data_IF_578509594096
#
_entry.id   IF_578509594096
#
_cell.length_a   1.000
_cell.length_b   1.000
_cell.length_c   1.000
_cell.angle_alpha   90.00
_cell.angle_beta   90.00
_cell.angle_gamma   90.00
#
_symmetry.space_group_name_H-M   'P 1'
#
loop_
_entity.id
_entity.type
_entity.pdbx_description
1 polymer ?
#
# COMPACT_ATOMS: atom_id res chain seq x y z
N UNK A 1 -41.68 8.00 37.63
CA UNK A 1 -40.06 7.70 36.84
C UNK A 1 -39.04 7.38 38.11
N UNK A 2 -38.81 6.27 37.92
CA UNK A 2 -37.78 6.17 38.67
C UNK A 2 -36.67 6.91 38.61
N UNK A 3 -36.01 7.40 39.43
CA UNK A 3 -34.60 8.65 39.22
C UNK A 3 -33.51 7.86 39.51
N UNK A 4 -33.42 6.62 38.18
CA UNK A 4 -32.23 6.04 37.85
C UNK A 4 -31.01 6.59 37.82
N UNK A 5 -30.13 7.46 38.69
CA UNK A 5 -28.62 7.89 38.66
C UNK A 5 -28.31 6.93 38.40
N UNK A 6 -27.52 6.62 37.20
CA UNK A 6 -26.78 5.88 36.57
C UNK A 6 -25.27 6.31 36.57
N UNK A 7 -24.78 5.89 37.81
CA UNK A 7 -22.87 6.59 37.75
C UNK A 7 -22.35 6.59 36.43
N UNK A 8 -22.05 7.99 35.90
CA UNK A 8 -21.30 8.00 34.76
C UNK A 8 -20.05 7.39 34.44
N UNK A 9 -18.93 7.32 35.87
CA UNK A 9 -17.87 6.69 36.04
C UNK A 9 -17.65 4.71 35.44
N UNK A 10 -19.14 4.62 35.29
CA UNK A 10 -19.34 2.83 34.76
C UNK A 10 -19.01 2.56 33.54
N UNK A 11 -19.10 4.00 32.91
CA UNK A 11 -19.02 3.85 31.28
C UNK A 11 -17.17 4.24 30.78
N UNK A 12 -16.69 3.57 30.73
CA UNK A 12 -15.20 3.87 30.40
C UNK A 12 -15.06 3.38 29.01
N UNK A 13 -15.96 2.41 28.11
CA UNK A 13 -15.70 2.18 26.88
C UNK A 13 -17.07 2.35 26.24
N UNK A 14 -16.68 2.68 24.97
CA UNK A 14 -17.88 2.92 23.77
C UNK A 14 -19.14 1.48 23.72
N UNK A 15 -18.37 0.20 24.30
CA UNK A 15 -19.06 -1.16 24.03
C UNK A 15 -20.14 -0.91 25.25
N UNK A 16 -19.94 -0.21 26.32
CA UNK A 16 -20.78 -0.21 27.34
C UNK A 16 -21.78 0.58 27.42
N UNK A 17 -22.11 1.25 26.23
CA UNK A 17 -23.17 1.89 26.08
C UNK A 17 -24.25 0.79 25.54
N UNK A 18 -24.05 0.24 24.45
CA UNK A 18 -24.92 -0.92 24.19
C UNK A 18 -24.98 -2.22 25.02
N UNK A 19 -24.15 -2.34 25.89
CA UNK A 19 -23.97 -3.57 27.10
C UNK A 19 -25.08 -3.30 27.57
N UNK A 20 -25.01 -1.69 28.38
CA UNK A 20 -26.05 -1.71 29.39
C UNK A 20 -27.44 -1.20 28.66
N UNK A 21 -27.83 -0.80 27.43
CA UNK A 21 -28.89 -0.28 26.59
C UNK A 21 -29.70 -1.75 26.26
N UNK A 22 -28.75 -2.74 26.35
CA UNK A 22 -29.59 -4.17 26.04
C UNK A 22 -30.71 -4.94 26.96
N UNK A 23 -30.59 -4.26 28.35
CA UNK A 23 -30.66 -4.70 29.56
C UNK A 23 -31.78 -3.76 30.18
N UNK A 24 -31.44 -2.01 30.20
CA UNK A 24 -32.14 -1.45 31.27
C UNK A 24 -32.85 0.07 30.76
N UNK A 25 -32.00 0.25 29.72
CA UNK A 25 -32.35 2.02 29.25
C UNK A 25 -32.08 2.36 27.53
N UNK A 26 -32.90 3.04 27.26
CA UNK A 26 -32.44 3.89 25.84
C UNK A 26 -31.39 4.34 26.08
N UNK A 27 -30.39 4.16 24.77
CA UNK A 27 -29.08 5.08 24.20
C UNK A 27 -28.89 6.17 24.69
N UNK A 28 -30.66 6.76 24.05
CA UNK A 28 -30.67 8.52 24.14
C UNK A 28 -31.03 8.78 25.44
N UNK A 29 -31.43 7.92 26.46
CA UNK A 29 -31.67 8.20 27.98
C UNK A 29 -30.07 8.49 29.08
N UNK A 30 -29.73 6.81 28.11
CA UNK A 30 -27.74 7.31 29.05
C UNK A 30 -26.85 8.44 28.17
N UNK A 31 -27.21 8.83 27.26
CA UNK A 31 -26.88 10.18 26.71
C UNK A 31 -26.52 11.13 27.38
N UNK A 32 -28.32 11.57 27.48
CA UNK A 32 -28.93 12.32 27.86
C UNK A 32 -28.47 12.73 29.35
N UNK A 33 -28.45 11.44 29.92
CA UNK A 33 -27.38 11.39 31.55
C UNK A 33 -26.05 11.52 32.00
N UNK A 34 -25.53 11.29 30.87
CA UNK A 34 -23.90 11.30 30.50
C UNK A 34 -23.31 12.25 29.35
N UNK A 35 -23.72 13.45 28.92
CA UNK A 35 -23.25 14.19 28.47
C UNK A 35 -21.87 13.68 27.33
N UNK A 36 -20.93 14.12 28.55
CA UNK A 36 -19.49 13.72 28.50
C UNK A 36 -18.66 13.30 27.44
N UNK A 37 -19.68 11.57 28.09
CA UNK A 37 -19.30 10.21 27.29
C UNK A 37 -19.27 10.31 25.88
N UNK A 38 -19.94 11.13 25.34
CA UNK A 38 -20.07 11.33 24.13
C UNK A 38 -18.54 11.79 23.40
N UNK A 39 -18.09 11.88 24.10
CA UNK A 39 -16.22 11.97 23.57
C UNK A 39 -15.74 9.84 23.60
N UNK A 40 -16.11 9.32 24.23
CA UNK A 40 -15.95 8.04 24.46
C UNK A 40 -16.29 7.24 22.63
N UNK A 41 -16.79 7.66 22.05
CA UNK A 41 -16.61 7.26 20.41
C UNK A 41 -15.34 7.02 19.67
N UNK A 42 -14.28 7.72 19.88
CA UNK A 42 -12.99 9.00 19.90
C UNK A 42 -12.12 7.86 20.38
N UNK A 43 -12.48 7.62 21.44
CA UNK A 43 -11.44 6.75 22.26
C UNK A 43 -10.62 7.59 23.12
N UNK A 44 -10.01 7.23 24.03
CA UNK A 44 -9.42 8.05 25.05
C UNK A 44 -7.51 7.99 25.00
N UNK A 45 -7.18 7.53 24.47
CA UNK A 45 -5.70 7.00 24.66
C UNK A 45 -4.85 6.78 22.96
N UNK A 46 -3.95 6.86 23.37
CA UNK A 46 -2.55 7.13 22.97
C UNK A 46 -3.03 5.73 21.39
N UNK A 47 -3.26 5.52 20.15
CA UNK A 47 -4.05 4.77 19.75
C UNK A 47 -2.65 3.96 18.78
N UNK A 48 -2.82 3.04 19.05
CA UNK A 48 -1.39 1.93 19.28
C UNK A 48 -1.67 2.07 17.64
N UNK A 49 -2.26 1.93 16.75
CA UNK A 49 -2.15 1.93 15.19
C UNK A 49 -2.58 3.27 14.44
N UNK A 50 -2.80 3.43 15.14
CA UNK A 50 -3.19 5.44 14.46
C UNK A 50 -2.00 6.28 15.16
N UNK A 51 -1.10 6.19 15.90
CA UNK A 51 -0.12 7.24 16.44
C UNK A 51 0.90 7.25 15.17
N UNK A 52 1.39 8.85 16.28
CA UNK A 52 2.17 9.43 14.69
C UNK A 52 3.49 8.36 14.21
N UNK A 53 4.31 7.61 15.16
CA UNK A 53 5.42 7.21 14.37
C UNK A 53 4.74 6.12 13.37
N UNK A 54 3.72 4.64 13.36
CA UNK A 54 3.39 4.20 12.65
C UNK A 54 3.09 4.81 11.50
N UNK A 55 2.06 6.17 11.70
CA UNK A 55 1.54 6.36 10.63
C UNK A 55 2.80 6.87 9.36
N UNK A 56 3.77 7.40 10.24
CA UNK A 56 5.00 7.65 9.20
C UNK A 56 5.65 6.66 8.49
N UNK A 57 5.67 5.25 8.69
CA UNK A 57 5.30 4.06 8.25
C UNK A 57 4.73 3.66 6.99
N UNK A 58 3.08 4.28 7.32
CA UNK A 58 2.33 4.60 6.64
C UNK A 58 2.58 5.20 5.21
N UNK A 59 3.22 6.80 5.37
CA UNK A 59 3.66 7.71 4.24
C UNK A 59 4.44 7.25 3.61
N UNK A 60 5.51 6.22 4.46
CA UNK A 60 6.25 5.46 3.35
C UNK A 60 5.89 4.23 2.42
N UNK A 61 5.19 3.14 3.22
CA UNK A 61 4.19 2.67 2.40
C UNK A 61 3.79 2.82 1.14
N UNK A 62 2.71 4.53 1.37
CA UNK A 62 1.94 5.12 0.21
C UNK A 62 3.08 5.37 -0.69
N UNK A 63 4.22 6.33 -0.53
CA UNK A 63 4.94 6.91 -0.94
C UNK A 63 5.87 5.40 -2.19
N UNK A 64 6.21 4.38 -1.22
CA UNK A 64 6.82 3.03 -2.17
C UNK A 64 6.33 2.57 -3.41
N UNK A 65 4.79 2.38 -2.49
CA UNK A 65 3.52 1.42 -3.59
C UNK A 65 3.28 2.82 -4.61
N UNK A 66 2.95 4.02 -4.64
CA UNK A 66 3.11 4.65 -5.79
C UNK A 66 4.20 5.30 -6.70
N UNK A 67 5.65 5.22 -6.48
CA UNK A 67 6.89 4.98 -7.19
C UNK A 67 7.05 3.77 -7.83
N UNK A 68 6.71 2.27 -7.13
CA UNK A 68 6.89 0.78 -7.48
C UNK A 68 6.07 0.55 -7.96
N UNK A 69 4.87 1.06 -7.59
CA UNK A 69 3.60 0.48 -8.51
C UNK A 69 3.56 0.60 -9.87
N UNK A 70 2.64 1.91 -10.42
CA UNK A 70 2.70 2.58 -11.68
C UNK A 70 4.14 3.32 -12.50
N UNK A 71 4.85 3.67 -11.17
CA UNK A 71 6.03 4.40 -12.05
C UNK A 71 6.98 3.26 -11.95
N UNK A 72 7.11 1.86 -11.52
CA UNK A 72 8.03 0.77 -12.05
C UNK A 72 7.61 0.53 -13.83
N UNK A 73 6.28 0.52 -13.83
CA UNK A 73 6.12 -0.04 -15.04
C UNK A 73 6.14 0.73 -15.59
N UNK A 74 6.17 2.46 -15.49
CA UNK A 74 6.52 2.91 -17.29
C UNK A 74 7.98 3.43 -17.04
N UNK A 75 8.97 3.39 -15.74
CA UNK A 75 10.70 3.30 -15.84
C UNK A 75 11.02 2.53 -16.56
N UNK A 76 10.66 0.86 -16.08
CA UNK A 76 10.70 -0.28 -16.61
C UNK A 76 10.35 -0.64 -18.05
N UNK A 77 9.50 -0.11 -19.18
CA UNK A 77 9.92 0.68 -20.12
C UNK A 77 10.28 1.19 -20.92
N UNK A 78 10.53 2.89 -20.14
CA UNK A 78 11.51 3.38 -20.94
C UNK A 78 13.50 3.41 -20.49
N UNK A 79 13.40 2.22 -20.01
CA UNK A 79 15.17 1.85 -19.62
C UNK A 79 15.18 0.45 -20.37
N UNK A 80 16.57 0.23 -21.59
CA UNK A 80 16.95 -0.37 -22.18
C UNK A 80 17.14 -1.86 -21.75
N UNK A 81 16.61 -3.02 -22.06
CA UNK A 81 16.67 -4.51 -21.36
C UNK A 81 18.08 -4.85 -20.96
N UNK A 82 19.41 -4.71 -21.54
CA UNK A 82 20.73 -4.47 -21.66
C UNK A 82 21.03 -3.40 -19.87
N UNK A 83 19.75 -2.67 -19.97
CA UNK A 83 20.46 -1.58 -18.69
C UNK A 83 20.90 -2.23 -17.23
N UNK A 84 21.92 -1.99 -16.43
CA UNK A 84 22.22 -2.43 -14.90
C UNK A 84 21.50 -1.52 -14.25
N UNK A 85 20.65 -0.73 -15.00
CA UNK A 85 19.55 0.33 -14.01
C UNK A 85 18.53 -0.28 -13.55
N UNK A 86 18.00 -1.64 -15.07
CA UNK A 86 16.70 -2.13 -14.83
C UNK A 86 16.45 -3.41 -14.00
N UNK A 87 18.12 -3.98 -13.81
CA UNK A 87 18.11 -5.21 -13.57
C UNK A 87 18.05 -4.72 -11.78
N UNK A 88 18.88 -3.19 -11.42
CA UNK A 88 18.78 -2.82 -10.16
C UNK A 88 17.36 -2.71 -10.11
N UNK A 89 16.42 -1.69 -10.38
CA UNK A 89 15.30 -1.62 -10.45
C UNK A 89 14.75 -2.63 -10.02
N UNK A 90 14.57 -3.78 -10.83
CA UNK A 90 13.88 -5.35 -10.14
C UNK A 90 14.26 -5.74 -9.04
N UNK A 91 15.42 -5.54 -8.51
CA UNK A 91 16.16 -5.88 -7.34
C UNK A 91 15.28 -4.83 -6.24
N UNK A 92 15.23 -3.50 -6.35
CA UNK A 92 14.79 -2.90 -5.41
C UNK A 92 12.98 -2.93 -5.35
N UNK A 93 12.47 -3.71 -6.64
CA UNK A 93 11.17 -3.76 -6.95
C UNK A 93 10.76 -5.01 -5.75
N UNK A 94 11.33 -5.92 -5.67
CA UNK A 94 11.13 -6.84 -4.87
C UNK A 94 11.57 -7.10 -3.76
N UNK A 95 12.47 -6.30 -3.16
CA UNK A 95 12.51 -5.80 -1.78
C UNK A 95 11.81 -4.98 -1.15
N UNK A 96 10.92 -4.39 -2.07
CA UNK A 96 9.86 -2.78 -2.15
C UNK A 96 8.74 -4.16 -1.60
N UNK A 97 8.51 -5.22 -2.03
CA UNK A 97 7.35 -6.33 -1.71
C UNK A 97 6.98 -6.55 -0.78
N UNK A 98 8.58 -7.43 -0.44
CA UNK A 98 9.09 -7.95 1.18
C UNK A 98 8.95 -7.00 1.78
N UNK A 99 9.28 -6.08 1.87
CA UNK A 99 9.05 -4.95 3.43
C UNK A 99 7.90 -4.53 3.15
N UNK A 100 6.74 -4.34 2.41
CA UNK A 100 5.63 -3.73 2.43
C UNK A 100 5.08 -4.92 3.08
N UNK A 101 5.33 -6.40 2.85
CA UNK A 101 4.58 -7.82 2.88
C UNK A 101 4.90 -7.41 4.89
N UNK A 102 6.16 -7.67 4.98
CA UNK A 102 6.49 -7.93 6.55
C UNK A 102 6.09 -6.50 7.66
N UNK A 103 5.86 -5.00 6.78
CA UNK A 103 5.13 -4.03 6.99
C UNK A 103 3.79 -4.32 7.68
N UNK A 104 3.13 -5.04 6.97
CA UNK A 104 1.19 -4.82 6.85
C UNK A 104 0.67 -6.45 7.58
N UNK A 105 1.40 -7.55 7.35
CA UNK A 105 1.41 -8.45 8.45
C UNK A 105 1.30 -8.40 9.51
N UNK A 106 1.90 -7.72 10.30
CA UNK A 106 1.71 -7.53 11.77
C UNK A 106 1.02 -6.43 12.38
N UNK A 107 1.04 -5.67 11.09
CA UNK A 107 -0.26 -4.76 11.50
C UNK A 107 -1.54 -5.18 11.37
N UNK A 108 -1.50 -6.14 10.27
CA UNK A 108 -3.00 -6.89 10.20
C UNK A 108 -3.68 -7.86 10.90
N UNK A 109 -2.40 -8.30 11.46
CA UNK A 109 -2.21 -9.09 13.07
C UNK A 109 -2.47 -8.40 13.99
N UNK A 110 -2.44 -7.20 14.33
CA UNK A 110 -2.18 -6.13 15.75
C UNK A 110 -4.06 -5.65 15.49
N UNK A 111 -4.12 -5.38 14.43
CA UNK A 111 -5.70 -5.23 13.89
C UNK A 111 -6.87 -5.64 14.30
N UNK A 112 -6.50 -6.92 14.48
CA UNK A 112 -7.55 -8.49 14.45
C UNK A 112 -7.66 -8.82 16.27
N UNK A 113 -6.20 -8.34 16.50
CA UNK A 113 -6.27 -8.40 18.22
C UNK A 113 -6.87 -6.98 18.86
N UNK A 114 -6.98 -5.42 18.25
CA UNK A 114 -7.43 -4.91 18.35
C UNK A 114 -9.05 -4.59 18.22
N UNK A 115 -9.45 -5.15 17.29
CA UNK A 115 -10.57 -5.40 16.98
C UNK A 115 -11.79 -6.02 18.00
N UNK A 116 -10.69 -7.16 18.51
CA UNK A 116 -11.32 -8.11 19.42
C UNK A 116 -11.59 -7.20 20.59
N UNK A 117 -10.71 -6.11 21.17
CA UNK A 117 -11.21 -5.68 22.09
C UNK A 117 -12.14 -4.44 22.23
N UNK A 118 -12.92 -4.22 21.37
CA UNK A 118 -14.19 -3.22 21.56
C UNK A 118 -13.53 -2.20 21.02
N UNK A 119 -13.15 -1.82 19.86
CA UNK A 119 -12.38 -0.39 20.29
C UNK A 119 -13.29 0.72 19.57
N UNK A 120 -13.16 1.81 19.63
CA UNK A 120 -13.76 2.70 19.32
C UNK A 120 -14.18 3.07 18.23
N UNK A 121 -14.40 3.74 17.74
CA UNK A 121 -15.83 3.74 16.14
C UNK A 121 -14.55 4.61 15.12
N UNK A 122 -13.64 6.14 15.79
CA UNK A 122 -12.61 6.32 15.20
C UNK A 122 -11.67 4.93 14.36
N UNK A 123 -11.08 4.34 15.07
CA UNK A 123 -10.70 2.97 15.22
C UNK A 123 -10.68 1.99 14.42
N UNK A 124 -12.06 1.31 14.27
CA UNK A 124 -12.59 0.69 13.75
C UNK A 124 -12.82 0.70 12.24
N UNK A 125 -12.76 2.46 11.88
CA UNK A 125 -12.66 2.96 10.64
C UNK A 125 -11.51 3.41 10.26
N UNK A 126 -10.61 3.65 11.29
CA UNK A 126 -8.89 3.56 10.63
C UNK A 126 -8.62 2.72 10.49
N UNK A 127 -9.01 1.61 10.70
CA UNK A 127 -8.25 0.29 10.62
C UNK A 127 -9.16 -0.06 9.23
N UNK A 128 -9.89 0.16 9.12
CA UNK A 128 -10.96 -0.25 7.77
C UNK A 128 -9.90 0.58 6.95
N UNK A 129 -9.53 1.80 6.51
CA UNK A 129 -9.14 1.98 5.54
C UNK A 129 -7.58 1.88 5.43
N UNK A 130 -6.95 1.71 6.13
CA UNK A 130 -5.32 0.76 6.70
C UNK A 130 -5.72 -0.37 6.14
N UNK A 131 -6.47 -1.12 6.96
CA UNK A 131 -6.38 -2.71 5.48
C UNK A 131 -6.69 -2.80 4.23
N UNK A 132 -7.49 -1.73 4.00
CA UNK A 132 -7.74 -1.56 2.32
C UNK A 132 -6.67 -0.77 1.79
N UNK A 133 -5.86 0.25 2.49
CA UNK A 133 -4.68 0.16 1.60
C UNK A 133 -3.36 -0.32 1.74
N UNK A 134 -3.55 -0.94 2.48
CA UNK A 134 -2.61 -2.01 2.60
C UNK A 134 -2.41 -3.34 1.84
N UNK A 135 -3.85 -3.78 1.43
CA UNK A 135 -3.72 -4.95 0.57
C UNK A 135 -4.00 -4.26 -1.14
N UNK A 136 -4.31 -3.34 -0.88
CA UNK A 136 -4.20 -2.47 -2.58
C UNK A 136 -2.86 -2.41 -2.68
N UNK A 137 -1.89 -1.21 -2.26
CA UNK A 137 -0.54 -1.46 -2.55
C UNK A 137 0.20 -2.92 -2.19
N UNK A 138 0.08 -3.51 -1.79
CA UNK A 138 0.72 -5.01 -1.98
C UNK A 138 0.15 -5.23 -3.31
N UNK A 139 -0.90 -5.45 -3.42
CA UNK A 139 -1.70 -5.90 -5.14
C UNK A 139 -1.12 -5.22 -6.03
N UNK A 140 -0.76 -3.92 -6.07
CA UNK A 140 0.12 -2.70 -7.12
C UNK A 140 1.09 -3.60 -7.22
N UNK A 141 2.37 -3.88 -6.09
CA UNK A 141 3.33 -4.12 -6.21
C UNK A 141 3.12 -5.68 -7.14
N UNK A 142 2.85 -6.83 -7.02
CA UNK A 142 2.26 -7.77 -7.60
C UNK A 142 1.83 -8.03 -8.76
N UNK A 143 0.83 -7.03 -9.78
CA UNK A 143 0.37 -7.12 -10.44
C UNK A 143 2.16 -5.99 -11.35
N UNK A 144 2.60 -5.22 -10.72
CA UNK A 144 3.91 -4.54 -11.39
C UNK A 144 5.11 -5.42 -11.58
N UNK A 145 5.26 -6.60 -10.56
CA UNK A 145 6.18 -7.50 -10.87
C UNK A 145 5.64 -8.94 -12.05
N UNK A 146 4.41 -8.57 -12.39
CA UNK A 146 3.75 -9.48 -13.96
C UNK A 146 4.41 -9.18 -15.48
N UNK A 147 5.01 -7.59 -15.14
CA UNK A 147 6.22 -7.04 -16.17
C UNK A 147 7.37 -8.14 -16.85
N UNK A 148 7.95 -8.97 -15.46
CA UNK A 148 9.13 -9.12 -15.68
C UNK A 148 9.13 -10.79 -16.21
N UNK A 149 7.65 -10.96 -16.14
CA UNK A 149 7.46 -12.76 -16.86
C UNK A 149 8.13 -13.30 -17.89
N UNK A 150 7.55 -12.20 -19.23
CA UNK A 150 7.53 -12.45 -20.45
C UNK A 150 8.55 -12.56 -21.56
N UNK A 151 9.61 -11.77 -20.78
CA UNK A 151 10.98 -11.20 -21.73
C UNK A 151 12.06 -11.86 -21.48
N UNK A 152 12.71 -12.22 -20.28
CA UNK A 152 13.38 -12.78 -19.31
C UNK A 152 13.18 -14.36 -19.12
N UNK A 153 12.21 -15.07 -19.45
CA UNK A 153 11.61 -16.11 -18.56
C UNK A 153 12.34 -17.50 -19.66
N UNK A 154 13.00 -17.16 -20.44
CA UNK A 154 13.54 -18.62 -21.48
C UNK A 154 15.66 -18.74 -20.48
N UNK A 155 15.66 -17.81 -19.94
CA UNK A 155 17.04 -17.91 -19.88
C UNK A 155 17.55 -18.24 -18.46
N UNK A 156 17.15 -17.43 -17.82
CA UNK A 156 16.89 -17.49 -16.17
C UNK A 156 16.26 -18.23 -15.18
N UNK A 157 15.68 -18.85 -15.57
CA UNK A 157 14.30 -19.27 -14.27
C UNK A 157 14.37 -21.05 -13.43
N UNK A 158 15.94 -20.98 -13.34
CA UNK A 158 16.48 -21.78 -12.51
C UNK A 158 16.90 -21.14 -11.28
N UNK A 159 17.13 -20.07 -11.03
CA UNK A 159 17.82 -19.19 -9.59
C UNK A 159 17.02 -18.53 -8.76
N UNK A 160 15.78 -17.80 -10.26
CA UNK A 160 15.16 -16.90 -8.74
C UNK A 160 13.55 -17.45 -8.28
N UNK A 161 13.88 -18.92 -8.26
CA UNK A 161 12.41 -19.41 -8.20
C UNK A 161 11.90 -19.08 -6.61
N UNK A 162 12.60 -19.14 -5.89
CA UNK A 162 12.80 -18.96 -4.46
C UNK A 162 12.12 -17.39 -3.92
N UNK A 163 12.39 -16.90 -4.73
CA UNK A 163 12.15 -15.22 -4.31
C UNK A 163 10.55 -15.47 -4.61
N UNK A 164 10.57 -16.21 -5.86
CA UNK A 164 9.21 -15.27 -6.64
C UNK A 164 8.48 -16.52 -5.70
N UNK A 165 8.06 -17.85 -5.29
CA UNK A 165 7.89 -18.50 -4.47
C UNK A 165 7.52 -17.80 -2.68
N UNK A 166 8.36 -17.27 -2.14
CA UNK A 166 8.07 -16.11 -1.13
C UNK A 166 7.28 -15.26 -1.24
N UNK A 167 7.67 -14.32 -2.73
CA UNK A 167 6.46 -13.16 -2.50
C UNK A 167 5.21 -13.99 -3.07
N UNK A 168 4.95 -14.57 -3.44
CA UNK A 168 3.65 -15.21 -4.00
C UNK A 168 2.93 -15.88 -2.52
N UNK A 169 3.92 -16.71 -1.31
CA UNK A 169 3.40 -16.79 -0.27
C UNK A 169 2.82 -15.91 0.50
N UNK A 170 4.02 -14.90 0.59
CA UNK A 170 4.19 -13.60 1.50
C UNK A 170 2.44 -13.38 1.02
N UNK A 171 2.21 -13.03 0.13
CA UNK A 171 0.89 -12.62 -0.67
C UNK A 171 -0.26 -13.04 -0.35
N UNK A 172 0.02 -14.31 -0.30
CA UNK A 172 -1.37 -15.23 -0.21
C UNK A 172 -1.62 -15.51 1.34
N UNK A 173 -0.47 -14.85 2.17
CA UNK A 173 -0.65 -14.84 3.86
C UNK A 173 -1.53 -13.32 3.84
N UNK A 174 -0.83 -12.10 3.47
CA UNK A 174 -1.83 -10.81 3.35
C UNK A 174 -2.89 -11.01 3.12
N UNK A 175 -3.56 -11.72 1.84
CA UNK A 175 -4.60 -12.12 1.33
C UNK A 175 -5.73 -12.62 2.20
N UNK A 176 -5.48 -13.81 3.24
CA UNK A 176 -5.87 -13.51 3.86
C UNK A 176 -5.80 -13.48 5.33
N UNK A 177 -4.49 -12.76 6.63
CA UNK A 177 -4.97 -11.66 7.38
C UNK A 177 -5.59 -10.47 6.64
N UNK A 178 -5.87 -9.91 5.57
CA UNK A 178 -6.32 -9.26 5.08
C UNK A 178 -8.27 -9.38 5.48
N UNK A 179 -8.84 -10.78 4.95
CA UNK A 179 -9.89 -11.02 4.90
C UNK A 179 -10.28 -11.23 6.23
N UNK A 180 -9.41 -11.56 7.28
CA UNK A 180 -9.95 -11.95 8.65
C UNK A 180 -9.65 -10.54 9.62
N UNK A 181 -9.13 -9.18 9.08
CA UNK A 181 -9.44 -8.09 9.63
C UNK A 181 -10.37 -7.57 8.90
N UNK A 182 -10.84 -7.94 7.68
CA UNK A 182 -12.29 -7.17 7.04
C UNK A 182 -13.77 -8.00 7.65
N UNK A 183 -13.35 -9.51 7.95
CA UNK A 183 -14.26 -10.52 8.91
C UNK A 183 -14.47 -9.70 10.43
N UNK A 184 -13.12 -9.46 10.88
CA UNK A 184 -13.42 -8.67 12.16
C UNK A 184 -14.12 -7.24 12.11
N UNK A 185 -13.76 -6.48 11.42
CA UNK A 185 -14.56 -5.47 11.68
C UNK A 185 -15.97 -5.47 10.89
N UNK A 186 -16.26 -6.42 10.16
CA UNK A 186 -17.92 -6.59 10.41
C UNK A 186 -18.38 -7.16 11.38
N UNK A 187 -17.95 -8.21 12.64
CA UNK A 187 -18.28 -8.20 13.57
C UNK A 187 -18.38 -7.37 14.63
N UNK A 188 -17.42 -6.31 14.74
CA UNK A 188 -16.83 -5.31 15.72
C UNK A 188 -18.14 -3.98 15.17
N UNK A 189 -18.61 -3.74 13.79
CA UNK A 189 -19.16 -3.19 13.17
C UNK A 189 -20.92 -3.07 14.42
N UNK A 190 -21.46 -1.50 15.28
CA UNK A 190 -21.69 -1.86 15.56
C UNK A 190 -23.23 -1.99 15.00
N UNK A 191 -24.67 -2.42 15.12
CA UNK A 191 -25.97 -2.23 14.42
C UNK A 191 -26.03 -0.87 13.85
N UNK A 192 -26.08 -0.59 12.74
CA UNK A 192 -26.64 0.91 11.87
C UNK A 192 -27.56 1.95 12.57
N UNK A 193 -28.27 1.03 13.04
CA UNK A 193 -29.60 1.94 14.17
C UNK A 193 -28.92 2.36 15.33
N UNK A 194 -28.28 1.70 15.97
CA UNK A 194 -27.20 1.84 16.94
C UNK A 194 -26.34 2.95 17.02
N UNK A 195 -25.73 3.38 16.19
CA UNK A 195 -25.12 4.55 16.02
C UNK A 195 -25.49 5.62 15.58
N UNK A 196 -26.60 5.53 14.59
CA UNK A 196 -27.33 6.14 14.59
C UNK A 196 -27.89 7.15 15.94
N UNK A 197 -28.62 6.08 16.44
CA UNK A 197 -29.07 6.70 18.09
C UNK A 197 -28.40 7.65 18.87
N UNK A 198 -27.25 6.65 19.35
CA UNK A 198 -25.99 7.60 19.44
C UNK A 198 -25.62 8.93 19.08
N UNK A 199 -25.42 8.66 17.77
CA UNK A 199 -24.85 10.23 17.14
C UNK A 199 -26.34 11.67 17.42
N UNK A 200 -27.70 10.77 17.42
CA UNK A 200 -28.83 11.38 17.38
C UNK A 200 -28.98 12.04 19.28
N UNK A 201 -28.56 11.39 19.62
CA UNK A 201 -28.79 11.54 21.62
C UNK A 201 -27.46 12.60 21.62
N UNK A 202 -26.46 12.15 20.95
CA UNK A 202 -25.41 13.36 21.80
C UNK A 202 -25.23 15.02 20.30
N UNK A 203 -26.04 14.93 19.59
CA UNK A 203 -26.20 15.92 18.83
C UNK A 203 -27.49 16.80 19.72
N UNK A 204 -28.47 16.02 20.06
CA UNK A 204 -30.00 16.63 20.75
C UNK A 204 -29.48 17.06 22.13
N UNK A 205 -27.69 16.21 22.86
CA UNK A 205 -27.39 17.38 23.75
C UNK A 205 -26.52 18.33 23.98
N UNK A 206 -26.20 18.74 22.83
CA UNK A 206 -25.42 19.62 22.40
C UNK A 206 -24.46 19.45 22.09
N UNK A 207 -23.60 17.87 22.21
CA UNK A 207 -22.36 18.05 21.91
C UNK A 207 -22.07 17.68 20.58
N UNK A 208 -21.74 18.13 19.66
CA UNK A 208 -21.50 18.07 18.44
C UNK A 208 -20.53 16.87 18.37
N UNK A 209 -20.93 15.74 18.18
CA UNK A 209 -19.88 14.23 17.72
C UNK A 209 -19.88 14.53 16.08
N UNK A 210 -18.22 15.30 15.49
CA UNK A 210 -18.54 15.30 14.13
C UNK A 210 -18.27 13.52 13.38
N UNK A 211 -19.49 12.84 13.03
CA UNK A 211 -19.86 12.13 12.72
C UNK A 211 -18.74 11.72 11.74
N UNK A 212 -17.44 10.43 12.03
CA UNK A 212 -16.57 10.40 10.90
C UNK A 212 -17.60 9.60 9.50
N UNK A 213 -17.39 10.12 8.37
CA UNK A 213 -18.80 10.05 7.17
C UNK A 213 -18.97 8.70 7.53
N UNK A 214 -19.83 8.37 8.13
CA UNK A 214 -20.39 6.60 8.78
C UNK A 214 -21.47 6.52 7.53
N UNK A 215 -22.02 7.37 6.70
CA UNK A 215 -22.01 7.42 5.39
C UNK A 215 -21.41 5.85 4.59
N UNK A 216 -20.07 5.94 4.74
CA UNK A 216 -19.23 4.53 4.55
C UNK A 216 -19.52 3.27 5.88
N UNK A 217 -19.27 3.50 6.84
CA UNK A 217 -19.80 2.34 7.43
C UNK A 217 -21.30 1.84 7.42
N UNK A 218 -21.59 2.66 7.19
CA UNK A 218 -23.57 2.07 7.53
C UNK A 218 -24.28 1.68 5.94
N UNK A 219 -22.78 1.33 5.23
CA UNK A 219 -23.13 0.45 3.71
C UNK A 219 -23.70 -1.12 4.40
N UNK A 220 -24.93 -0.90 3.99
CA UNK A 220 -25.57 -2.27 4.50
C UNK A 220 -24.82 -3.41 4.24
N UNK A 221 -25.38 -4.49 4.95
CA UNK A 221 -24.78 -5.81 5.38
C UNK A 221 -24.96 -6.08 3.88
N UNK A 222 -25.78 -5.93 3.09
CA UNK A 222 -26.05 -6.11 1.32
C UNK A 222 -24.82 -5.32 0.58
N UNK A 223 -24.58 -4.19 0.61
CA UNK A 223 -23.19 -4.15 -0.47
C UNK A 223 -22.11 -4.16 0.75
N UNK A 224 -21.64 -4.32 1.72
CA UNK A 224 -20.91 -5.51 1.45
C UNK A 224 -20.46 -6.82 0.90
N UNK A 225 -21.49 -7.07 0.93
CA UNK A 225 -20.70 -8.41 -0.14
C UNK A 225 -20.37 -7.68 -0.99
N UNK A 226 -21.73 -6.64 -2.01
CA UNK A 226 -21.53 -6.25 -3.30
C UNK A 226 -20.50 -5.72 -3.50
N UNK A 227 -19.87 -4.85 -2.87
CA UNK A 227 -18.93 -4.06 -2.91
C UNK A 227 -17.27 -4.29 -2.76
N UNK A 228 -17.55 -5.02 -1.62
CA UNK A 228 -15.98 -5.86 -1.79
C UNK A 228 -16.37 -7.07 -2.89
N UNK A 229 -17.55 -7.93 -3.38
CA UNK A 229 -17.54 -8.15 -4.77
C UNK A 229 -17.13 -7.15 -5.98
N UNK A 230 -17.51 -5.86 -5.81
CA UNK A 230 -17.68 -5.12 -6.80
C UNK A 230 -16.73 -4.24 -7.21
N UNK A 231 -15.31 -3.40 -5.89
CA UNK A 231 -13.95 -3.75 -5.56
C UNK A 231 -13.33 -4.62 -6.53
N UNK A 232 -13.69 -6.09 -6.01
CA UNK A 232 -13.46 -6.86 -6.40
C UNK A 232 -13.40 -7.29 -8.35
N UNK A 233 -14.68 -6.78 -8.58
CA UNK A 233 -15.02 -7.40 -9.91
C UNK A 233 -14.40 -5.51 -10.40
N UNK A 234 -14.67 -4.83 -10.30
CA UNK A 234 -13.81 -3.63 -10.85
C UNK A 234 -12.47 -3.16 -11.03
N UNK A 235 -11.79 -3.96 -9.61
CA UNK A 235 -10.36 -3.68 -9.48
C UNK A 235 -10.21 -5.38 -10.49
N UNK A 236 -10.57 -6.39 -10.92
CA UNK A 236 -10.30 -7.80 -10.97
C UNK A 236 -10.76 -8.39 -12.63
N UNK A 237 -11.63 -6.89 -12.66
CA UNK A 237 -12.60 -7.50 -14.18
C UNK A 237 -12.59 -5.97 -14.93
N UNK A 238 -13.11 -5.05 -14.33
CA UNK A 238 -13.33 -4.15 -14.81
C UNK A 238 -12.08 -3.17 -15.61
N UNK A 239 -10.47 -3.30 -14.78
CA UNK A 239 -9.57 -2.61 -14.91
C UNK A 239 -9.03 -3.64 -16.36
N UNK A 240 -8.68 -4.86 -16.55
CA UNK A 240 -8.32 -5.66 -17.12
C UNK A 240 -9.24 -5.53 -18.37
N UNK A 241 -10.05 -5.52 -18.25
CA UNK A 241 -11.65 -5.49 -19.45
C UNK A 241 -11.60 -4.06 -20.35
N UNK A 242 -10.92 -3.03 -19.48
CA UNK A 242 -10.54 -1.84 -20.12
C UNK A 242 -9.28 -1.85 -20.19
N UNK A 243 -8.66 -2.13 -19.74
CA UNK A 243 -7.18 -2.54 -20.47
C UNK A 243 -6.58 -3.40 -21.86
N UNK A 244 -7.55 -4.50 -21.99
CA UNK A 244 -8.25 -5.06 -22.61
C UNK A 244 -9.06 -4.50 -24.12
N UNK A 245 -9.41 -3.74 -23.58
CA UNK A 245 -10.58 -2.83 -24.33
C UNK A 245 -9.50 -1.77 -25.51
N UNK A 246 -8.71 -0.90 -24.38
CA UNK A 246 -8.26 -0.24 -24.69
C UNK A 246 -6.66 -0.79 -25.67
N UNK A 247 -6.22 -1.67 -25.53
CA UNK A 247 -5.30 -2.60 -26.26
C UNK A 247 -5.94 -3.12 -27.35
N UNK A 248 -7.07 -3.71 -27.47
CA UNK A 248 -7.71 -3.89 -28.76
C UNK A 248 -8.01 -2.87 -29.37
N UNK A 249 -8.46 -2.37 -28.91
CA UNK A 249 -9.03 -0.53 -30.17
C UNK A 249 -7.59 0.15 -30.46
N UNK A 250 -6.40 0.43 -29.71
CA UNK A 250 -5.05 0.65 -29.77
C UNK A 250 -4.52 -0.40 -31.45
N UNK A 251 -4.93 -1.45 -31.11
CA UNK A 251 -4.66 -2.41 -32.89
C UNK A 251 -4.98 -1.97 -33.72
N UNK A 252 -6.45 -1.80 -33.33
CA UNK A 252 -7.88 -1.69 -34.62
C UNK A 252 -7.25 0.33 -34.88
N UNK A 253 -6.93 0.96 -34.42
CA UNK A 253 -6.61 1.90 -34.66
C UNK A 253 -5.07 2.56 -35.64
N UNK A 254 -4.72 1.41 -35.66
CA UNK A 254 -2.97 1.32 -36.12
C UNK A 254 -2.33 2.41 -35.11
N UNK A 255 -0.80 2.37 -36.02
CA UNK A 255 0.51 3.04 -35.18
C UNK A 255 0.52 4.31 -35.18
N UNK A 256 -0.64 4.79 -35.85
CA UNK A 256 -0.58 6.32 -35.92
C UNK A 256 -1.18 7.11 -35.29
N UNK A 257 -1.95 6.54 -34.27
CA UNK A 257 -2.44 7.63 -32.95
C UNK A 257 -2.33 7.77 -31.65
N UNK A 258 -1.76 6.39 -31.29
CA UNK A 258 -1.51 6.39 -30.04
C UNK A 258 0.11 6.50 -29.69
N UNK A 259 0.67 7.18 -29.17
CA UNK A 259 2.14 6.55 -28.12
C UNK A 259 2.26 5.34 -28.35
N UNK A 260 3.61 5.27 -28.55
CA UNK A 260 3.96 3.60 -29.07
C UNK A 260 4.16 3.10 -27.80
N UNK A 261 3.82 3.80 -26.50
CA UNK A 261 4.31 3.09 -24.81
C UNK A 261 2.86 2.62 -24.83
N UNK A 262 1.72 3.40 -25.32
CA UNK A 262 0.08 2.57 -24.79
C UNK A 262 -0.33 1.85 -25.95
N UNK A 263 0.13 1.31 -26.48
CA UNK A 263 0.62 0.33 -27.92
C UNK A 263 1.41 -1.10 -27.37
N UNK A 264 1.68 -0.65 -26.29
CA UNK A 264 2.13 -2.08 -25.51
C UNK A 264 1.44 -2.62 -24.68
N UNK A 265 2.02 -4.23 -24.59
CA UNK A 265 0.96 -5.36 -23.71
C UNK A 265 1.14 -5.12 -22.41
N UNK A 266 1.62 -4.22 -22.01
CA UNK A 266 1.87 -3.75 -20.50
C UNK A 266 0.85 -2.36 -20.14
N UNK A 267 -0.13 -1.62 -20.86
CA UNK A 267 -0.89 -0.96 -20.70
C UNK A 267 -1.93 -1.54 -19.85
N UNK A 268 -2.47 -2.56 -20.28
CA UNK A 268 -3.16 -3.23 -19.02
C UNK A 268 -2.54 -3.30 -17.60
N UNK A 269 -1.46 -3.76 -17.50
CA UNK A 269 -0.74 -3.39 -16.10
C UNK A 269 -0.76 -1.94 -15.76
N UNK A 270 -0.47 -1.40 -16.50
CA UNK A 270 -0.19 0.37 -16.15
C UNK A 270 -1.66 0.59 -15.47
N UNK A 271 -2.47 0.43 -16.02
CA UNK A 271 -4.34 0.64 -16.03
C UNK A 271 -4.65 0.17 -14.90
N UNK A 272 -4.54 -1.60 -14.85
CA UNK A 272 -4.91 -1.84 -13.46
C UNK A 272 -3.75 -1.25 -12.09
N UNK A 273 -2.61 -0.96 -12.02
CA UNK A 273 -1.55 -0.51 -11.01
C UNK A 273 -2.18 1.02 -10.80
N UNK A 274 -2.52 2.06 -11.82
CA UNK A 274 -2.64 3.32 -11.60
C UNK A 274 -4.16 3.05 -10.70
N UNK A 275 -5.18 2.13 -11.22
CA UNK A 275 -6.79 2.41 -10.65
C UNK A 275 -6.38 1.91 -9.23
N UNK A 276 -5.27 0.73 -8.53
CA UNK A 276 -5.33 0.53 -7.53
C UNK A 276 -4.24 1.56 -6.56
N UNK A 277 -3.79 1.97 -7.15
CA UNK A 277 -2.49 3.44 -6.65
C UNK A 277 -3.63 4.79 -6.16
N UNK A 278 -4.75 4.56 -7.20
CA UNK A 278 -5.84 5.72 -6.84
C UNK A 278 -7.02 5.39 -5.49
N UNK A 279 -6.69 4.31 -5.69
CA UNK A 279 -8.06 3.83 -4.48
C UNK A 279 -6.79 3.82 -2.89
N UNK A 280 -5.45 3.50 -3.29
CA UNK A 280 -4.86 3.60 -1.94
C UNK A 280 -4.45 4.88 -1.51
N UNK A 281 -4.56 5.97 -2.46
CA UNK A 281 -4.61 6.98 -2.68
C UNK A 281 -6.01 7.85 -1.68
N UNK A 282 -6.64 7.45 -1.95
CA UNK A 282 -8.37 7.52 -1.73
C UNK A 282 -8.27 6.72 0.28
N UNK A 283 -8.03 5.66 0.16
CA UNK A 283 -7.69 5.18 1.37
C UNK A 283 -6.67 5.86 2.68
N UNK A 284 -5.61 6.60 2.01
CA UNK A 284 -4.96 7.44 2.30
C UNK A 284 -5.23 8.82 3.33
N UNK A 285 -5.69 9.14 2.34
CA UNK A 285 -6.50 10.51 2.27
C UNK A 285 -7.80 10.64 3.45
N UNK A 286 -8.48 9.70 3.55
CA UNK A 286 -9.53 9.30 4.39
C UNK A 286 -9.28 9.08 5.95
N UNK A 287 -7.79 8.01 5.87
CA UNK A 287 -6.93 7.97 7.25
C UNK A 287 -6.51 9.41 7.61
N UNK A 288 -5.98 9.88 6.74
CA UNK A 288 -5.00 11.68 7.41
C UNK A 288 -6.72 12.35 7.79
N UNK A 289 -7.54 12.47 7.23
CA UNK A 289 -8.77 13.26 7.65
C UNK A 289 -9.15 12.67 8.76
N UNK A 290 -9.52 11.42 8.59
CA UNK A 290 -9.86 10.74 10.19
C UNK A 290 -8.77 11.62 11.00
N UNK A 291 -7.20 11.29 11.36
CA UNK A 291 -6.58 11.90 12.14
C UNK A 291 -7.01 13.08 12.25
N UNK A 292 -6.88 14.30 11.44
CA UNK A 292 -7.31 14.98 11.21
C UNK A 292 -8.21 15.91 12.72
N UNK A 293 -9.68 15.08 12.07
CA UNK A 293 -10.83 15.31 13.03
C UNK A 293 -10.58 15.06 14.50
N UNK A 294 -9.52 13.70 14.55
CA UNK A 294 -9.32 13.57 15.75
C UNK A 294 -8.71 14.17 16.45
N UNK A 295 -7.39 15.04 16.31
CA UNK A 295 -6.85 16.09 16.55
C UNK A 295 -7.58 17.25 17.34
N UNK A 296 -8.35 17.88 16.53
CA UNK A 296 -9.39 19.08 16.28
C UNK A 296 -10.31 18.35 17.55
N UNK A 297 -11.12 17.34 17.85
CA UNK A 297 -12.17 17.15 19.31
C UNK A 297 -11.61 16.53 19.94
N UNK A 298 -10.30 16.14 20.25
CA UNK A 298 -10.04 15.43 21.46
C UNK A 298 -8.83 16.79 22.28
N UNK A 299 -8.92 18.11 21.53
CA UNK A 299 -7.91 19.24 21.95
C UNK A 299 -7.12 18.70 23.06
N UNK A 300 -6.14 19.30 23.64
CA UNK A 300 -4.96 18.80 24.53
C UNK A 300 -4.97 17.49 24.73
N UNK A 301 -6.15 17.10 24.88
CA UNK A 301 -6.08 15.18 25.16
C UNK A 301 -5.83 14.13 24.22
N UNK A 302 -5.42 14.82 22.97
CA UNK A 302 -5.33 13.81 22.09
C UNK A 302 -3.10 13.35 22.21
N UNK A 303 -3.17 12.41 22.52
CA UNK A 303 -2.05 11.76 22.45
C UNK A 303 -0.56 11.15 21.54
N UNK A 304 -1.22 12.38 20.63
CA UNK A 304 -0.79 11.26 19.75
C UNK A 304 1.02 11.71 19.06
N UNK A 305 1.66 12.65 20.23
CA UNK A 305 2.89 13.07 19.99
C UNK A 305 3.95 12.11 21.04
N UNK A 306 3.04 10.81 21.68
CA UNK A 306 3.88 9.73 22.37
C UNK A 306 4.27 8.76 21.25
N UNK A 307 5.16 8.74 21.62
CA UNK A 307 6.09 7.40 20.48
C UNK A 307 6.34 6.00 21.18
N UNK A 308 5.53 5.18 21.03
CA UNK A 308 5.93 3.75 21.70
C UNK A 308 7.02 3.11 20.82
N UNK A 309 7.34 1.75 21.71
CA UNK A 309 8.33 1.01 20.79
C UNK A 309 7.79 0.38 19.77
N UNK A 310 6.60 -0.12 19.73
CA UNK A 310 6.15 -0.51 18.45
C UNK A 310 6.51 0.39 17.03
N UNK A 311 5.58 2.02 17.57
CA UNK A 311 6.10 2.61 16.41
C UNK A 311 7.22 2.64 16.31
N UNK A 312 8.29 3.35 16.59
CA UNK A 312 9.79 3.21 16.59
C UNK A 312 10.14 1.93 15.65
N UNK A 313 10.00 0.79 15.90
CA UNK A 313 10.36 -0.31 15.02
C UNK A 313 9.74 -0.12 13.69
N UNK A 314 8.32 0.28 13.54
CA UNK A 314 8.19 0.56 12.65
C UNK A 314 8.64 1.16 11.41
N UNK A 315 9.59 2.38 11.62
CA UNK A 315 10.55 2.97 10.95
C UNK A 315 11.50 1.98 10.28
N UNK A 316 12.40 0.81 11.32
CA UNK A 316 12.99 0.19 10.72
C UNK A 316 13.08 -0.86 9.92
N UNK A 317 11.48 -1.24 10.05
CA UNK A 317 11.11 -2.54 8.83
C UNK A 317 11.67 -1.44 7.53
N UNK A 318 11.82 -0.20 6.77
CA UNK A 318 11.88 0.41 6.03
C UNK A 318 13.71 0.51 5.64
N UNK A 319 14.27 0.47 6.13
CA UNK A 319 15.82 0.33 6.61
C UNK A 319 16.58 -0.38 5.27
N UNK A 320 16.25 -1.69 5.05
CA UNK A 320 16.66 -2.45 3.99
C UNK A 320 16.29 -1.87 2.76
N UNK A 321 15.07 -1.00 2.54
CA UNK A 321 14.41 -0.82 1.22
C UNK A 321 15.94 0.42 1.24
N UNK A 322 15.39 1.22 1.56
CA UNK A 322 16.28 2.63 1.80
C UNK A 322 17.78 1.97 1.62
N UNK A 323 18.31 0.87 1.86
CA UNK A 323 19.94 0.74 1.99
C UNK A 323 19.54 0.04 0.30
N UNK A 324 18.66 -0.49 -0.12
CA UNK A 324 18.89 -0.69 -1.55
C UNK A 324 18.73 -0.09 -2.37
N UNK A 325 18.37 1.30 -2.34
CA UNK A 325 17.84 2.56 -2.96
C UNK A 325 19.26 3.32 -3.19
N UNK A 326 19.55 3.93 -1.86
CA UNK A 326 20.64 4.47 -1.59
C UNK A 326 21.82 4.46 -2.14
N UNK A 327 22.29 3.16 -1.52
CA UNK A 327 23.39 2.50 -1.50
C UNK A 327 24.15 3.12 -2.88
N UNK A 328 23.53 2.26 -4.32
CA UNK A 328 23.79 2.67 -5.40
C UNK A 328 24.29 3.42 -5.88
N UNK A 329 23.47 4.60 -5.21
CA UNK A 329 22.96 6.04 -5.81
C UNK A 329 24.53 7.05 -5.15
N UNK A 330 24.45 6.44 -4.17
CA UNK A 330 25.94 7.36 -3.32
C UNK A 330 27.87 6.03 -4.06
N UNK A 331 27.32 5.45 -4.15
CA UNK A 331 28.26 4.90 -4.85
C UNK A 331 28.41 5.79 -6.30
N UNK A 332 27.38 5.59 -6.97
CA UNK A 332 27.33 6.63 -8.27
C UNK A 332 28.04 8.04 -7.80
N UNK A 333 27.15 9.06 -7.03
CA UNK A 333 27.92 9.94 -6.54
C UNK A 333 29.70 10.45 -6.24
N UNK A 334 29.66 8.83 -5.57
CA UNK A 334 31.01 8.88 -4.92
C UNK A 334 32.50 8.61 -6.02
N UNK A 335 31.60 8.08 -6.78
CA UNK A 335 32.51 7.64 -8.56
C UNK A 335 32.87 8.62 -9.40
N UNK A 336 31.69 9.60 -9.29
CA UNK A 336 31.82 10.93 -9.88
C UNK A 336 32.87 11.78 -9.58
N UNK A 337 32.75 12.25 -8.38
CA UNK A 337 33.19 13.23 -7.72
C UNK A 337 34.65 12.39 -7.48
N UNK A 338 35.00 11.20 -7.78
CA UNK A 338 36.90 10.40 -7.65
C UNK A 338 37.38 10.55 -8.75
N UNK A 339 36.05 11.20 -9.92
CA UNK A 339 36.53 10.70 -10.98
C UNK A 339 37.00 9.52 -11.90
N UNK A 340 36.88 8.51 -10.70
CA UNK A 340 37.27 7.26 -11.06
C UNK A 340 36.65 6.64 -12.56
N UNK A 341 35.23 7.41 -12.70
CA UNK A 341 34.00 7.18 -13.90
C UNK A 341 34.56 6.77 -15.36
N UNK A 342 35.63 8.33 -15.03
CA UNK A 342 35.97 9.22 -16.32
C UNK A 342 37.08 7.48 -16.72
N UNK A 343 37.74 7.57 -16.01
CA UNK A 343 38.68 6.84 -16.22
C UNK A 343 38.66 5.27 -16.86
N UNK A 344 37.82 4.98 -16.11
CA UNK A 344 37.21 3.19 -16.48
C UNK A 344 36.61 2.89 -18.34
N UNK A 345 36.20 4.07 -18.02
CA UNK A 345 35.47 3.93 -19.74
C UNK A 345 36.56 4.43 -20.48
N UNK A 346 37.51 5.20 -20.83
CA UNK A 346 38.44 5.35 -21.65
C UNK A 346 39.77 4.08 -21.91
N UNK A 347 39.84 3.22 -20.89
CA UNK A 347 40.47 2.03 -20.79
C UNK A 347 39.76 0.91 -21.20
N UNK A 348 38.64 0.54 -20.86
CA UNK A 348 37.51 -0.27 -21.63
C UNK A 348 37.43 -0.19 -23.32
N UNK A 349 37.45 1.50 -23.23
CA UNK A 349 37.18 1.78 -25.07
C UNK A 349 38.66 1.59 -25.71
N UNK A 350 39.79 1.36 -25.06
CA UNK A 350 41.21 1.69 -25.28
C UNK A 350 41.62 -0.31 -25.67
N UNK A 351 41.03 -0.89 -24.83
CA UNK A 351 41.09 -2.18 -25.19
C UNK A 351 40.47 -3.12 -26.17
N UNK A 352 39.11 -2.86 -26.59
CA UNK A 352 38.64 -2.92 -27.48
C UNK A 352 39.04 -2.74 -28.91
N UNK A 353 39.44 -1.46 -28.97
CA UNK A 353 40.23 -1.31 -29.94
C UNK A 353 41.63 -1.90 -30.32
N UNK A 354 42.51 -2.61 -29.34
CA UNK A 354 43.76 -2.95 -29.72
C UNK A 354 43.19 -4.73 -29.65
N UNK A 355 41.90 -5.21 -29.46
CA UNK A 355 41.78 -6.32 -29.89
C UNK A 355 40.88 -6.66 -31.24
N UNK A 356 40.08 -5.30 -31.59
CA UNK A 356 39.84 -5.31 -32.88
C UNK A 356 41.21 -5.39 -34.12
N UNK A 357 42.22 -4.22 -33.74
CA UNK A 357 43.00 -3.82 -34.43
C UNK A 357 44.25 -5.41 -34.66
N UNK A 358 43.98 -6.43 -33.23
CA UNK A 358 44.99 -7.08 -33.70
C UNK A 358 44.01 -8.25 -34.43
N UNK A 359 42.71 -8.71 -34.30
CA UNK A 359 41.89 -9.55 -35.08
C UNK A 359 41.92 -9.26 -36.76
N UNK A 360 42.34 -7.71 -36.88
CA UNK A 360 42.09 -7.25 -38.05
C UNK A 360 43.63 -7.85 -39.03
N UNK A 361 44.47 -6.96 -38.12
CA UNK A 361 46.12 -7.60 -38.32
C UNK A 361 46.27 -9.15 -38.74
N UNK A 362 45.70 -10.21 -37.69
CA UNK A 362 45.93 -11.54 -37.97
C UNK A 362 45.00 -11.56 -39.40
N UNK A 363 43.48 -11.48 -39.63
CA UNK A 363 43.26 -11.65 -40.92
C UNK A 363 43.82 -10.99 -41.98
N UNK A 364 44.79 -10.43 -41.98
CA UNK A 364 45.49 -9.41 -43.79
C UNK A 364 46.07 -10.24 -43.48
N UNK A 365 47.24 -11.23 -42.41
CA UNK A 365 48.86 -11.58 -42.79
C UNK A 365 48.09 -13.53 -43.51
N UNK A 366 47.01 -13.81 -42.97
CA UNK A 366 46.08 -15.02 -43.78
C UNK A 366 46.04 -14.67 -44.81
N UNK A 367 45.11 -13.92 -45.41
CA UNK A 367 44.84 -13.43 -46.29
C UNK A 367 46.59 -13.34 -47.54
N UNK A 368 46.96 -12.59 -47.59
CA UNK A 368 48.37 -12.95 -48.09
C UNK A 368 49.14 -14.18 -48.51
N UNK A 369 48.98 -14.72 -47.31
CA UNK A 369 49.83 -16.16 -47.34
C UNK A 369 49.16 -17.05 -48.25
N UNK A 370 47.98 -16.71 -49.03
CA UNK A 370 46.79 -17.50 -49.51
C UNK A 370 47.09 -17.12 -51.13
N UNK A 371 48.00 -15.59 -51.33
CA UNK A 371 47.79 -14.88 -52.92
C UNK A 371 49.69 -15.55 -53.37
N UNK A 372 50.49 -16.15 -53.03
CA UNK A 372 51.62 -16.20 -53.35
C UNK A 372 51.78 -18.16 -53.63
N UNK A 373 50.86 -19.01 -53.63
CA UNK A 373 51.10 -20.13 -53.66
C UNK A 373 50.11 -20.56 -54.81
N UNK A 374 49.92 -19.88 -55.72
CA UNK A 374 49.24 -20.13 -57.73
C UNK A 374 50.26 -20.04 -58.56
#
# INVERSE_FOLDING_TARGET
>A
MANTTHPCDSLKQFADFFTTSNTTSNITSLVQACPQQCNLAWGTGNPDLSGIGVFISYIFQFGVCLLLGPGYIVLHQCLDKRDAARRHLSSVHVVALATTSLFASPIAVASIVHLKRHPALFEVTFIYYLAVMQFLGGLSLVVSLGIKSSDEEKEKRKTDSRGLFTSTLGFAIHVGVFGGVLHWIGKASLKSDSIEEFISACKASGNAVPVPPVEHLFWDRHLNKHLAGFLGVVIIAATPLLGWLLWNAGKAAGKRFLPPWLATRNAGFTTISVGLATGMAYCFAKMHLARLQLARLAQDGFADNEWGFGQIVALFVWVPLIVEVLLPLLLAVAAIATGVFVWSRRKVGSIRRSEQAEMSAKSRATGNASAEGV
#
